data_IF_768489721369
#
_entry.id   IF_768489721369
#
_cell.length_a   1.000
_cell.length_b   1.000
_cell.length_c   1.000
_cell.angle_alpha   90.00
_cell.angle_beta   90.00
_cell.angle_gamma   90.00
#
_symmetry.space_group_name_H-M   'P 1'
#
loop_
_entity.id
_entity.type
_entity.pdbx_description
1 polymer ?
#
# COMPACT_ATOMS: atom_id res chain seq x y z
N UNK A 1 11.16 10.16 1.29
CA UNK A 1 10.49 9.54 0.30
C UNK A 1 8.69 10.76 -0.17
N UNK A 2 8.65 11.74 1.16
CA UNK A 2 7.92 13.10 0.75
C UNK A 2 8.68 14.14 0.46
N UNK A 3 7.80 15.16 -0.60
CA UNK A 3 8.87 16.24 -1.28
C UNK A 3 7.84 16.84 -1.08
N UNK A 4 8.07 19.11 -1.07
CA UNK A 4 7.63 20.20 -1.25
C UNK A 4 7.88 20.73 -2.84
N UNK A 5 6.68 21.22 -3.45
CA UNK A 5 6.95 21.56 -5.18
C UNK A 5 7.58 22.56 -5.51
N UNK A 6 8.42 21.71 -7.03
CA UNK A 6 8.48 22.26 -7.97
C UNK A 6 7.48 22.79 -9.31
N UNK A 7 7.35 23.46 -9.71
CA UNK A 7 5.97 23.81 -10.65
C UNK A 7 6.27 23.74 -11.94
N UNK A 8 5.99 22.90 -13.04
CA UNK A 8 4.96 23.69 -14.13
C UNK A 8 3.86 22.44 -14.52
N UNK A 9 3.26 22.80 -15.23
CA UNK A 9 2.36 21.90 -15.92
C UNK A 9 0.59 21.81 -15.25
N UNK A 10 -0.60 21.66 -15.53
CA UNK A 10 -1.68 22.04 -15.47
C UNK A 10 -1.96 20.43 -14.90
N UNK A 11 -2.30 20.84 -13.26
CA UNK A 11 -2.45 19.86 -12.50
C UNK A 11 -3.85 19.42 -12.70
N UNK A 12 -4.37 17.91 -12.17
CA UNK A 12 -5.24 17.36 -11.83
C UNK A 12 -5.47 18.35 -10.56
N UNK A 13 -7.00 18.79 -10.30
CA UNK A 13 -7.74 19.44 -8.60
C UNK A 13 -6.79 18.84 -7.92
N UNK A 14 -5.80 19.56 -6.72
CA UNK A 14 -5.52 19.20 -5.57
C UNK A 14 -6.82 18.08 -4.93
N UNK A 15 -6.12 16.72 -4.30
CA UNK A 15 -6.79 16.52 -3.60
C UNK A 15 -7.75 17.21 -2.39
N UNK A 16 -9.10 17.39 -1.88
CA UNK A 16 -9.62 17.68 -1.12
C UNK A 16 -8.54 17.15 0.54
N UNK A 17 -8.28 18.47 1.55
CA UNK A 17 -7.29 17.95 2.32
C UNK A 17 -5.49 17.94 2.08
N UNK A 18 -5.33 17.88 1.06
CA UNK A 18 -3.84 17.99 0.74
C UNK A 18 -3.13 19.06 1.94
N UNK A 19 -2.38 18.47 3.13
CA UNK A 19 -1.45 18.66 3.83
C UNK A 19 -0.07 19.07 3.08
N UNK A 20 0.29 20.04 3.51
CA UNK A 20 2.03 20.27 3.15
C UNK A 20 3.11 19.25 4.08
N UNK A 21 3.78 19.10 3.56
CA UNK A 21 4.95 18.49 4.91
C UNK A 21 5.80 19.67 5.53
N UNK A 22 5.57 21.02 5.15
CA UNK A 22 6.47 21.62 6.01
C UNK A 22 5.53 22.83 6.67
N UNK A 23 4.14 22.51 6.61
CA UNK A 23 3.38 22.70 7.87
C UNK A 23 3.13 21.44 8.62
N UNK A 24 3.66 21.34 10.05
CA UNK A 24 3.62 20.39 10.91
C UNK A 24 1.86 20.51 12.11
N UNK A 25 0.49 21.33 11.74
CA UNK A 25 -0.20 21.60 12.69
C UNK A 25 -1.56 20.40 12.45
N UNK A 26 -1.41 20.48 10.85
CA UNK A 26 -2.21 19.50 10.35
C UNK A 26 -2.11 17.51 10.85
N UNK A 27 -0.76 17.59 10.49
CA UNK A 27 0.16 15.99 10.88
C UNK A 27 -0.41 15.66 12.52
N UNK A 28 -0.21 16.97 13.14
CA UNK A 28 -0.74 16.60 14.70
C UNK A 28 -2.31 15.67 14.18
N UNK A 29 -3.27 16.15 14.22
CA UNK A 29 -4.27 15.46 13.64
C UNK A 29 -4.38 14.16 13.11
N UNK A 30 -3.09 13.47 13.38
CA UNK A 30 -3.25 12.06 12.65
C UNK A 30 -4.03 10.95 13.65
N UNK A 31 -5.03 10.07 12.48
CA UNK A 31 -6.08 9.55 13.28
C UNK A 31 -7.19 10.25 13.86
N UNK A 32 -7.66 11.61 13.56
CA UNK A 32 -8.31 12.17 14.12
C UNK A 32 -9.51 12.49 12.82
N UNK A 33 -8.55 12.59 11.69
CA UNK A 33 -9.56 12.73 10.48
C UNK A 33 -8.49 12.47 9.41
N UNK A 34 -9.70 12.37 8.00
CA UNK A 34 -8.87 12.14 6.84
C UNK A 34 -7.54 13.39 6.00
N UNK A 35 -6.88 12.98 5.56
CA UNK A 35 -6.16 13.87 4.61
C UNK A 35 -4.92 13.31 3.47
N UNK A 36 -4.69 14.00 2.94
CA UNK A 36 -4.32 13.65 1.66
C UNK A 36 -2.71 14.37 2.06
N UNK A 37 -1.80 13.32 1.41
CA UNK A 37 -0.10 14.02 1.02
C UNK A 37 0.56 14.06 0.13
N UNK A 38 1.57 14.47 -0.34
CA UNK A 38 2.34 14.07 -1.64
C UNK A 38 3.32 13.06 -1.07
N UNK A 39 3.95 12.17 -2.18
CA UNK A 39 4.59 11.13 -1.80
C UNK A 39 5.74 10.87 -3.25
N UNK A 40 6.73 10.10 -3.27
CA UNK A 40 8.23 9.92 -3.84
C UNK A 40 7.88 8.74 -4.41
N UNK A 41 7.19 7.64 -4.22
CA UNK A 41 6.74 6.38 -4.50
C UNK A 41 6.45 6.12 -5.97
N UNK A 42 6.01 7.00 -6.80
CA UNK A 42 5.91 7.00 -8.71
C UNK A 42 7.27 6.53 -8.65
N UNK A 43 7.46 5.49 -9.88
CA UNK A 43 8.56 5.03 -10.41
C UNK A 43 9.50 4.14 -9.71
N UNK A 44 9.16 4.11 -8.19
CA UNK A 44 9.96 3.27 -7.10
C UNK A 44 10.58 1.87 -7.53
N UNK A 45 11.39 1.32 -7.79
CA UNK A 45 11.73 -0.32 -8.42
C UNK A 45 11.34 -1.16 -8.24
N UNK A 46 10.76 -0.89 -6.33
CA UNK A 46 9.79 -1.95 -5.65
C UNK A 46 8.63 -2.26 -6.03
N UNK A 47 7.93 -1.18 -7.14
CA UNK A 47 6.35 -1.27 -7.30
C UNK A 47 6.70 -1.70 -9.01
N UNK A 48 8.14 -1.71 -9.37
CA UNK A 48 7.42 -2.48 -10.89
C UNK A 48 6.60 -3.18 -11.09
N UNK A 49 5.99 -3.81 -12.16
CA UNK A 49 5.02 -4.70 -12.18
C UNK A 49 5.73 -6.38 -12.57
N UNK A 50 6.94 -6.44 -13.23
CA UNK A 50 7.84 -7.14 -13.30
C UNK A 50 8.25 -7.73 -12.13
N UNK A 51 8.75 -6.81 -11.10
CA UNK A 51 9.58 -7.14 -9.86
C UNK A 51 8.56 -7.50 -8.71
N UNK A 52 7.07 -7.21 -8.48
CA UNK A 52 5.64 -8.10 -7.70
C UNK A 52 5.38 -8.83 -8.55
N UNK A 53 5.41 -9.70 -10.05
CA UNK A 53 5.19 -10.93 -10.82
C UNK A 53 5.99 -11.46 -9.82
N UNK A 54 7.57 -11.24 -10.15
CA UNK A 54 8.48 -12.24 -9.75
C UNK A 54 8.80 -12.17 -7.78
N UNK A 55 7.81 -11.20 -7.33
CA UNK A 55 7.69 -11.51 -5.33
C UNK A 55 6.78 -12.33 -5.21
N UNK A 56 5.12 -12.31 -6.44
CA UNK A 56 4.41 -13.03 -5.64
C UNK A 56 4.17 -14.41 -5.75
N UNK A 57 5.73 -15.12 -6.08
CA UNK A 57 5.51 -16.57 -5.89
C UNK A 57 5.83 -17.03 -4.41
N UNK A 58 6.91 -15.99 -4.13
CA UNK A 58 7.29 -15.77 -2.12
C UNK A 58 6.42 -15.76 -1.10
N UNK A 59 5.70 -14.64 -1.77
CA UNK A 59 4.44 -13.91 -0.91
C UNK A 59 3.61 -15.07 -0.95
N UNK A 60 3.13 -15.53 -2.15
CA UNK A 60 2.04 -16.93 -1.82
C UNK A 60 2.09 -17.68 -0.89
N UNK A 61 3.65 -17.82 -0.64
CA UNK A 61 3.25 -19.03 0.96
C UNK A 61 3.45 -18.52 2.08
N UNK A 62 3.04 -17.40 2.26
CA UNK A 62 2.66 -16.46 3.14
C UNK A 62 1.30 -16.61 3.71
N UNK A 63 0.54 -16.98 4.92
CA UNK A 63 -0.97 -17.27 5.08
C UNK A 63 -1.84 -16.00 4.46
N UNK A 64 -2.99 -16.51 3.99
CA UNK A 64 -3.84 -16.07 3.51
C UNK A 64 -4.23 -15.73 1.93
N UNK A 65 -3.02 -16.55 1.14
CA UNK A 65 -2.82 -16.42 -0.30
C UNK A 65 -4.35 -16.95 -0.98
N UNK A 66 -5.41 -17.95 -0.31
CA UNK A 66 -6.48 -18.05 -0.81
C UNK A 66 -7.31 -16.57 -1.26
N UNK A 67 -7.17 -15.76 -0.52
CA UNK A 67 -8.18 -14.20 -0.91
C UNK A 67 -7.78 -13.97 -2.14
N UNK A 68 -6.40 -14.46 -3.18
CA UNK A 68 -6.47 -13.97 -4.23
C UNK A 68 -6.96 -14.55 -5.38
N UNK A 69 -8.11 -15.80 -5.47
CA UNK A 69 -8.31 -16.29 -6.24
C UNK A 69 -9.90 -16.33 -5.83
N UNK A 70 -10.67 -16.70 -6.44
CA UNK A 70 -12.12 -17.07 -6.48
C UNK A 70 -12.45 -18.50 -6.24
N UNK A 71 -13.81 -18.70 -5.47
CA UNK A 71 -13.62 -19.80 -5.10
C UNK A 71 -13.48 -20.91 -5.72
N UNK A 72 -13.89 -21.16 -6.80
CA UNK A 72 -13.80 -22.01 -8.09
C UNK A 72 -11.90 -22.80 -8.07
N UNK A 73 -11.32 -21.38 -7.95
CA UNK A 73 -10.16 -21.52 -8.56
C UNK A 73 -9.18 -22.00 -7.26
N UNK A 74 -9.60 -22.02 -6.23
CA UNK A 74 -8.92 -22.76 -4.82
C UNK A 74 -8.56 -23.76 -5.00
N UNK A 75 -9.26 -24.80 -5.37
CA UNK A 75 -9.24 -26.03 -5.34
C UNK A 75 -7.68 -26.45 -6.35
N UNK A 76 -7.13 -25.80 -6.93
CA UNK A 76 -5.90 -25.83 -7.78
C UNK A 76 -5.12 -26.32 -7.45
N UNK A 77 -4.06 -27.22 -8.05
CA UNK A 77 -2.86 -27.44 -7.09
C UNK A 77 -1.85 -25.85 -7.21
N UNK A 78 -0.95 -25.98 -5.70
CA UNK A 78 0.01 -24.65 -5.72
C UNK A 78 0.23 -24.12 -6.34
N UNK A 79 1.47 -24.89 -7.60
CA UNK A 79 2.19 -24.48 -8.69
C UNK A 79 1.43 -24.08 -9.25
N UNK A 80 0.23 -24.45 -9.73
CA UNK A 80 -1.12 -23.66 -10.97
C UNK A 80 -1.05 -22.46 -9.88
N UNK A 81 -1.89 -21.98 -8.96
CA UNK A 81 -2.18 -21.18 -8.60
C UNK A 81 -1.19 -20.55 -8.21
N UNK A 82 0.38 -20.13 -7.99
CA UNK A 82 1.54 -19.82 -8.32
C UNK A 82 1.55 -18.83 -9.21
N UNK A 83 1.51 -19.61 -10.53
CA UNK A 83 1.25 -19.46 -12.17
C UNK A 83 0.54 -18.32 -12.27
N UNK A 84 -0.71 -18.65 -11.84
CA UNK A 84 -1.89 -17.79 -12.03
C UNK A 84 -2.10 -16.56 -11.78
N UNK A 85 -1.16 -16.09 -10.23
CA UNK A 85 -1.20 -15.03 -9.07
C UNK A 85 -0.05 -14.46 -10.12
N UNK A 86 0.71 -14.81 -10.75
CA UNK A 86 1.86 -14.18 -11.31
C UNK A 86 1.60 -13.38 -12.50
N UNK A 87 0.74 -14.49 -13.62
CA UNK A 87 0.21 -13.40 -14.95
C UNK A 87 -1.02 -12.84 -14.74
N UNK A 88 -1.76 -12.69 -13.57
CA UNK A 88 -2.63 -11.78 -13.39
C UNK A 88 -1.88 -10.44 -12.69
N UNK A 89 -0.63 -10.54 -11.83
CA UNK A 89 0.02 -9.60 -12.03
C UNK A 89 0.72 -8.54 -13.27
N UNK A 90 1.57 -8.95 -13.92
CA UNK A 90 1.66 -9.23 -15.19
C UNK A 90 0.61 -8.51 -15.89
N UNK A 91 -0.10 -8.76 -15.83
CA UNK A 91 -1.85 -8.46 -16.57
C UNK A 91 -2.66 -7.82 -16.08
N UNK A 92 -2.50 -7.16 -14.69
CA UNK A 92 -3.16 -6.69 -14.00
C UNK A 92 -4.19 -5.63 -14.79
N UNK A 93 -3.60 -4.96 -15.83
CA UNK A 93 -4.35 -4.12 -16.82
C UNK A 93 -5.50 -4.35 -17.68
N UNK A 94 -6.11 -5.57 -17.83
CA UNK A 94 -6.59 -6.10 -18.67
C UNK A 94 -7.35 -7.91 -18.18
N UNK A 95 -6.91 -8.00 -17.03
CA UNK A 95 -7.59 -9.18 -16.51
C UNK A 95 -8.73 -9.33 -15.66
N UNK A 96 -9.36 -8.04 -15.51
CA UNK A 96 -10.38 -7.56 -14.97
C UNK A 96 -10.64 -8.14 -13.48
N UNK A 97 -8.74 -8.35 -12.27
CA UNK A 97 -8.61 -8.67 -11.23
C UNK A 97 -8.13 -7.53 -10.50
N UNK A 98 -8.81 -8.14 -9.40
CA UNK A 98 -8.40 -7.14 -7.88
C UNK A 98 -7.21 -8.08 -6.69
N UNK A 99 -6.14 -7.18 -7.13
CA UNK A 99 -5.20 -8.22 -6.38
C UNK A 99 -4.65 -7.48 -5.17
N UNK A 100 -3.96 -8.56 -4.50
CA UNK A 100 -3.36 -7.95 -3.17
C UNK A 100 -2.56 -8.57 -2.51
N UNK A 101 -0.94 -8.12 -2.21
CA UNK A 101 0.32 -8.93 -1.81
C UNK A 101 0.36 -8.43 -0.76
N UNK A 102 -0.26 -9.37 0.45
CA UNK A 102 0.23 -9.06 2.28
C UNK A 102 1.24 -9.06 2.31
N UNK A 103 1.88 -8.31 3.31
CA UNK A 103 2.95 -9.05 4.58
C UNK A 103 4.05 -8.86 3.46
N UNK A 104 3.75 -7.98 2.89
CA UNK A 104 5.15 -8.37 1.82
C UNK A 104 6.59 -7.62 2.85
N UNK A 105 6.65 -6.21 3.34
CA UNK A 105 7.54 -6.38 4.78
C UNK A 105 7.91 -7.22 5.47
N UNK A 106 7.23 -8.79 5.82
CA UNK A 106 7.39 -9.66 6.42
C UNK A 106 8.22 -10.56 5.55
N UNK A 107 7.94 -10.73 4.47
CA UNK A 107 8.49 -11.54 3.45
C UNK A 107 9.80 -11.05 2.61
N UNK A 108 10.12 -9.97 2.71
CA UNK A 108 11.11 -8.94 1.61
C UNK A 108 11.69 -8.16 2.41
N UNK A 109 12.60 -8.43 2.53
CA UNK A 109 13.51 -7.28 3.33
C UNK A 109 13.68 -5.96 2.92
N UNK A 110 13.64 -5.63 1.75
CA UNK A 110 13.48 -4.10 1.24
C UNK A 110 12.28 -3.65 1.41
N UNK A 111 11.15 -4.39 1.33
CA UNK A 111 10.10 -3.65 1.77
C UNK A 111 9.80 -3.31 3.76
N UNK A 112 10.54 -3.93 4.32
CA UNK A 112 10.76 -4.15 5.28
C UNK A 112 11.27 -2.79 5.94
N UNK A 113 12.42 -2.38 5.11
CA UNK A 113 13.12 -1.12 5.18
C UNK A 113 12.43 -0.45 4.51
N UNK A 114 11.75 -0.27 3.27
CA UNK A 114 10.72 0.95 2.93
C UNK A 114 9.93 1.17 3.92
N UNK A 115 9.00 0.11 4.69
CA UNK A 115 7.75 0.61 5.28
C UNK A 115 8.98 1.74 6.55
N UNK A 116 9.56 0.91 7.19
CA UNK A 116 10.29 1.39 8.20
C UNK A 116 10.96 3.23 8.13
N UNK A 117 11.30 3.23 6.66
CA UNK A 117 11.52 4.60 6.17
C UNK A 117 10.04 5.47 6.24
N UNK A 118 9.29 4.93 5.46
CA UNK A 118 8.10 5.74 5.47
C UNK A 118 7.58 5.92 6.85
N UNK A 119 7.79 5.19 8.17
CA UNK A 119 6.89 5.73 9.40
C UNK A 119 8.21 6.57 10.14
N UNK A 120 9.36 6.53 9.86
CA UNK A 120 10.51 7.46 10.06
C UNK A 120 9.93 8.91 9.65
N UNK A 121 9.53 8.81 8.62
CA UNK A 121 9.31 10.00 7.80
C UNK A 121 8.28 10.83 8.43
N UNK A 122 6.76 10.06 8.60
CA UNK A 122 6.05 9.92 9.44
C UNK A 122 6.12 10.61 10.48
N UNK A 123 6.99 9.94 12.11
CA UNK A 123 7.41 10.40 13.04
C UNK A 123 8.09 11.87 12.85
N UNK A 124 8.76 12.04 12.51
CA UNK A 124 9.39 13.51 11.81
C UNK A 124 8.48 14.55 11.37
N UNK A 125 7.84 14.10 10.83
CA UNK A 125 6.48 15.30 10.56
C UNK A 125 5.84 15.58 11.27
N UNK A 126 5.38 14.87 12.41
CA UNK A 126 4.08 15.05 13.03
C UNK A 126 5.32 15.44 14.76
N UNK A 127 6.27 14.98 14.61
CA UNK A 127 7.22 15.17 16.00
C UNK A 127 7.09 14.33 16.88
N UNK A 128 6.21 13.14 16.45
CA UNK A 128 6.09 12.30 18.10
C UNK A 128 6.08 10.52 17.23
N UNK A 129 6.75 10.07 18.36
CA UNK A 129 7.15 8.77 17.87
C UNK A 129 5.99 7.58 17.55
N UNK A 130 5.14 7.74 16.57
CA UNK A 130 4.13 7.39 16.12
C UNK A 130 3.65 5.48 16.48
N UNK A 131 5.08 5.04 16.15
CA UNK A 131 5.56 3.46 16.66
C UNK A 131 5.46 3.20 18.20
N UNK A 132 5.65 4.49 19.20
CA UNK A 132 5.12 4.03 20.74
C UNK A 132 3.21 3.25 20.94
N UNK A 133 2.61 3.87 19.61
CA UNK A 133 1.70 3.84 19.86
C UNK A 133 0.91 2.66 18.80
N UNK A 134 1.64 2.02 18.38
CA UNK A 134 1.12 1.16 17.56
C UNK A 134 1.26 -0.68 18.35
N UNK A 135 0.34 -0.98 17.85
CA UNK A 135 0.66 -2.23 18.01
C UNK A 135 1.47 -3.29 16.77
N UNK A 136 1.05 -3.43 15.72
CA UNK A 136 2.00 -3.81 14.16
C UNK A 136 1.25 -3.12 13.48
N UNK A 137 2.54 -2.70 12.30
CA UNK A 137 2.73 -2.20 11.45
C UNK A 137 2.73 -3.24 10.32
N UNK A 138 1.98 -3.03 9.02
CA UNK A 138 2.05 -4.20 7.91
C UNK A 138 2.27 -3.08 6.38
N UNK A 139 2.97 -3.82 5.33
CA UNK A 139 2.39 -3.04 4.13
C UNK A 139 2.07 -4.34 3.36
N UNK A 140 0.88 -3.88 2.74
CA UNK A 140 0.26 -4.50 1.33
C UNK A 140 0.07 -3.75 0.28
N UNK A 141 0.49 -4.30 -0.90
CA UNK A 141 0.61 -3.53 -2.58
C UNK A 141 -0.88 -3.76 -3.04
N UNK A 142 -1.72 -3.25 -3.77
CA UNK A 142 -3.21 -3.66 -4.44
C UNK A 142 -3.10 -3.22 -5.67
N UNK A 143 -3.25 -4.06 -6.41
CA UNK A 143 -3.34 -4.00 -7.70
C UNK A 143 -4.66 -4.13 -8.28
N UNK A 144 -5.41 -3.10 -9.09
CA UNK A 144 -6.39 -3.54 -9.80
C UNK A 144 -6.69 -3.30 -11.17
N UNK A 145 -7.80 -3.73 -12.05
CA UNK A 145 -8.03 -3.79 -13.27
C UNK A 145 -8.59 -2.01 -13.33
N UNK A 146 -8.25 -1.61 -14.59
CA UNK A 146 -9.23 -0.35 -14.93
C UNK A 146 -10.45 -0.64 -14.34
N UNK A 147 -11.22 0.33 -13.98
CA UNK A 147 -12.86 0.42 -13.71
C UNK A 147 -13.14 -0.39 -12.86
N UNK A 148 -12.21 -1.35 -12.17
CA UNK A 148 -12.91 -2.02 -10.85
C UNK A 148 -13.26 -1.08 -9.40
N UNK A 149 -13.92 -1.37 -9.25
CA UNK A 149 -14.20 -0.45 -7.61
C UNK A 149 -14.27 -1.75 -6.51
N UNK A 150 -13.65 -1.28 -5.48
CA UNK A 150 -13.98 -2.15 -4.22
C UNK A 150 -15.12 -1.72 -3.15
N UNK A 151 -15.98 -2.64 -3.16
CA UNK A 151 -17.15 -2.24 -2.10
C UNK A 151 -16.93 -1.39 -0.78
N UNK A 152 -17.81 -0.66 -0.31
CA UNK A 152 -17.32 0.58 0.48
C UNK A 152 -17.12 -0.22 1.91
N UNK A 153 -16.25 -0.31 2.50
CA UNK A 153 -15.68 -1.14 3.70
C UNK A 153 -14.95 -0.10 4.70
N UNK A 154 -15.04 0.19 6.40
CA UNK A 154 -14.01 0.91 6.78
C UNK A 154 -12.98 -0.54 7.56
N UNK A 155 -12.17 -0.20 7.62
CA UNK A 155 -10.66 -0.85 8.34
C UNK A 155 -10.67 -0.49 9.62
N UNK A 156 -10.34 -1.63 10.91
CA UNK A 156 -10.09 -1.24 12.08
C UNK A 156 -8.69 -0.43 12.10
N UNK A 157 -7.87 -0.26 11.59
CA UNK A 157 -6.50 0.36 10.88
C UNK A 157 -6.49 1.67 10.76
N UNK A 158 -5.28 2.09 11.25
CA UNK A 158 -4.89 3.62 10.58
C UNK A 158 -4.24 3.76 9.33
N UNK A 159 -4.66 3.97 7.98
CA UNK A 159 -3.99 3.25 7.15
C UNK A 159 -3.11 4.91 6.59
N UNK A 160 -1.86 4.37 5.98
CA UNK A 160 -1.57 5.29 4.74
C UNK A 160 -1.62 4.56 3.28
N UNK A 161 -2.58 5.28 2.56
CA UNK A 161 -2.92 4.66 1.00
C UNK A 161 -2.09 5.73 -0.01
N UNK A 162 -0.97 4.98 -0.28
CA UNK A 162 -0.18 5.93 -1.65
C UNK A 162 -0.65 5.36 -2.96
N UNK A 163 -1.02 6.25 -3.61
CA UNK A 163 -1.15 5.91 -5.17
C UNK A 163 -0.21 6.30 -6.19
N UNK A 164 -0.20 5.63 -6.92
CA UNK A 164 0.41 5.68 -8.48
C UNK A 164 -0.24 5.40 -9.76
N UNK A 165 -0.35 5.75 -10.75
CA UNK A 165 -1.33 5.54 -12.35
C UNK A 165 -1.95 4.40 -12.17
N UNK A 166 -1.40 3.62 -11.59
CA UNK A 166 -1.97 1.90 -11.65
C UNK A 166 -2.23 0.86 -10.65
N UNK A 167 -1.33 1.71 -9.85
CA UNK A 167 -1.50 0.87 -8.14
C UNK A 167 -1.46 1.16 -7.09
N UNK A 168 -2.18 0.82 -5.52
CA UNK A 168 -2.40 1.21 -4.42
C UNK A 168 -1.42 1.09 -3.52
N UNK A 169 -0.64 1.22 -3.14
CA UNK A 169 0.31 1.15 -1.86
C UNK A 169 -0.42 1.18 -1.08
N UNK A 170 -0.45 0.30 0.25
CA UNK A 170 -1.25 0.92 1.80
C UNK A 170 -0.21 0.57 2.63
N UNK A 171 0.36 0.88 3.60
CA UNK A 171 0.63 0.97 4.86
C UNK A 171 -0.40 1.17 5.48
N UNK A 172 -0.90 -0.23 6.33
CA UNK A 172 -1.31 -0.22 7.59
C UNK A 172 -1.01 -0.51 8.85
N UNK A 173 -1.48 0.74 9.63
CA UNK A 173 -0.84 0.60 11.22
C UNK A 173 -2.49 0.56 11.70
N UNK A 174 -2.04 -0.77 12.70
CA UNK A 174 -3.36 -1.19 13.50
C UNK A 174 -2.60 -0.69 14.80
N UNK A 175 -3.04 0.77 15.32
CA UNK A 175 -3.06 1.08 16.68
C UNK A 175 -4.30 -0.22 17.29
N UNK A 176 -3.37 -0.21 18.43
CA UNK A 176 -3.71 -1.06 19.58
C UNK A 176 -4.15 -0.21 20.27
N UNK A 177 -5.59 0.13 20.93
CA UNK A 177 -5.58 0.74 21.84
C UNK A 177 -4.81 -0.16 23.20
N UNK A 178 -4.13 0.11 23.87
CA UNK A 178 -3.88 -0.28 25.30
C UNK A 178 -4.81 0.04 26.23
N UNK A 179 -5.92 -0.78 26.37
CA UNK A 179 -6.62 -0.77 27.46
C UNK A 179 -5.63 -0.83 28.85
#
# INVERSE_FOLDING_TARGET
MLQSPVSLGARPSAPPNLIDQNDREPWKKLNESAFAFRHNLQGHPLFRIEHLADLSEHVFDYPDYQRYFAFSERSLPKPELKRILRESILNIGNNGRWLALHHIDKVVPQYGQLLDQLFADIERLIGQPIRSQMTWGSMSIFMNAPALSVPYHFDHETNFSCRSKAKRMYGSIRQGCRR
#
